data_IF_984951214756
#
_entry.id   IF_984951214756
#
_cell.length_a   1.000
_cell.length_b   1.000
_cell.length_c   1.000
_cell.angle_alpha   90.00
_cell.angle_beta   90.00
_cell.angle_gamma   90.00
#
_symmetry.space_group_name_H-M   'P 1'
#
loop_
_entity.id
_entity.type
_entity.pdbx_description
1 polymer ?
#
# COMPACT_ATOMS: atom_id res chain seq x y z
N UNK A 1 -50.65 -63.25 -15.90
CA UNK A 1 -49.39 -63.64 -16.05
C UNK A 1 -47.92 -63.00 -16.38
N UNK A 2 -47.61 -61.76 -15.07
CA UNK A 2 -47.40 -62.33 -14.04
C UNK A 2 -46.69 -63.08 -13.11
N UNK A 3 -45.55 -63.54 -13.63
CA UNK A 3 -44.47 -64.30 -12.72
C UNK A 3 -42.99 -64.30 -13.12
N UNK A 4 -42.73 -63.28 -14.27
CA UNK A 4 -41.21 -64.16 -15.12
C UNK A 4 -40.21 -62.61 -14.74
N UNK A 5 -40.16 -61.94 -14.13
CA UNK A 5 -39.51 -60.77 -13.55
C UNK A 5 -38.84 -60.49 -11.77
N UNK A 6 -38.86 -61.90 -11.23
CA UNK A 6 -38.04 -61.88 -10.00
C UNK A 6 -36.97 -62.53 -9.83
N UNK A 7 -36.10 -62.82 -10.74
CA UNK A 7 -34.92 -63.88 -10.49
C UNK A 7 -33.53 -62.75 -11.37
N UNK A 8 -33.17 -61.48 -10.36
CA UNK A 8 -31.75 -61.04 -10.88
C UNK A 8 -31.63 -60.04 -9.93
N UNK A 9 -31.35 -60.72 -8.73
CA UNK A 9 -31.22 -59.52 -7.41
C UNK A 9 -30.35 -60.57 -6.59
N UNK A 10 -29.66 -60.86 -6.94
CA UNK A 10 -28.18 -61.11 -6.17
C UNK A 10 -26.98 -61.68 -6.49
N UNK A 11 -25.92 -61.16 -6.48
CA UNK A 11 -24.86 -61.23 -7.12
C UNK A 11 -23.57 -60.23 -6.76
N UNK A 12 -22.76 -59.36 -6.04
CA UNK A 12 -21.96 -59.02 -5.53
C UNK A 12 -20.78 -60.12 -5.64
N UNK A 13 -19.43 -60.29 -6.27
CA UNK A 13 -18.33 -60.62 -6.06
C UNK A 13 -17.35 -60.24 -7.49
N UNK A 14 -16.76 -59.53 -6.94
CA UNK A 14 -15.53 -58.51 -7.43
C UNK A 14 -14.87 -60.22 -7.68
N UNK A 15 -14.42 -60.34 -9.38
CA UNK A 15 -13.53 -60.69 -9.75
C UNK A 15 -11.94 -59.69 -10.72
N UNK A 16 -11.09 -59.70 -10.34
CA UNK A 16 -10.10 -58.57 -11.05
C UNK A 16 -9.55 -59.99 -11.98
N UNK A 17 -9.88 -60.03 -13.60
CA UNK A 17 -9.25 -61.23 -14.21
C UNK A 17 -8.53 -59.72 -15.25
N UNK A 18 -7.17 -59.99 -14.66
CA UNK A 18 -6.34 -59.73 -16.17
C UNK A 18 -5.89 -60.94 -16.92
N UNK A 19 -6.50 -60.98 -18.48
CA UNK A 19 -6.15 -61.53 -19.62
C UNK A 19 -5.64 -60.71 -20.83
N UNK A 20 -4.42 -61.38 -21.15
CA UNK A 20 -4.62 -60.66 -22.33
C UNK A 20 -4.91 -61.80 -23.32
N UNK A 21 -5.38 -61.70 -24.88
CA UNK A 21 -5.98 -62.31 -25.45
C UNK A 21 -5.40 -61.90 -26.62
N UNK A 22 -5.24 -62.15 -27.89
CA UNK A 22 -4.70 -61.92 -28.91
C UNK A 22 -6.21 -62.66 -30.21
N UNK A 23 -6.03 -61.82 -31.11
CA UNK A 23 -7.75 -61.45 -31.89
C UNK A 23 -8.35 -63.19 -32.16
N UNK A 24 -8.92 -63.99 -32.26
CA UNK A 24 -9.57 -64.49 -33.20
C UNK A 24 -11.15 -64.07 -33.91
N UNK A 25 -10.87 -63.94 -34.72
CA UNK A 25 -12.13 -63.17 -35.48
C UNK A 25 -13.37 -64.33 -35.79
N UNK A 26 -14.06 -65.19 -34.98
CA UNK A 26 -15.32 -65.60 -35.27
C UNK A 26 -16.48 -65.04 -35.13
N UNK A 27 -17.45 -64.89 -35.89
CA UNK A 27 -18.61 -64.19 -35.61
C UNK A 27 -18.88 -64.31 -34.37
N UNK A 28 -19.56 -63.28 -33.49
CA UNK A 28 -20.02 -63.48 -32.18
C UNK A 28 -21.64 -64.03 -32.47
N UNK A 29 -21.95 -64.39 -31.76
CA UNK A 29 -23.50 -64.87 -31.22
C UNK A 29 -24.06 -63.52 -31.02
N UNK A 30 -25.11 -62.85 -31.83
CA UNK A 30 -26.07 -61.77 -31.01
C UNK A 30 -26.23 -61.76 -29.83
N UNK A 31 -26.45 -62.74 -29.45
CA UNK A 31 -26.87 -62.96 -27.86
C UNK A 31 -25.76 -62.78 -27.07
N UNK A 32 -24.43 -63.41 -27.25
CA UNK A 32 -23.84 -63.08 -26.71
C UNK A 32 -22.80 -61.68 -26.54
N UNK A 33 -23.01 -60.62 -27.78
CA UNK A 33 -22.01 -59.62 -27.89
C UNK A 33 -23.36 -58.54 -27.20
N UNK A 34 -24.49 -58.50 -27.36
CA UNK A 34 -25.69 -57.82 -26.47
C UNK A 34 -25.62 -58.02 -24.96
N UNK A 35 -25.46 -59.64 -24.18
CA UNK A 35 -25.01 -59.76 -23.14
C UNK A 35 -23.87 -59.00 -22.47
N UNK A 36 -22.61 -58.90 -23.02
CA UNK A 36 -21.51 -58.10 -22.74
C UNK A 36 -21.99 -56.91 -22.84
N UNK A 37 -22.32 -55.88 -23.57
CA UNK A 37 -22.69 -54.78 -23.81
C UNK A 37 -22.92 -54.52 -22.66
N UNK A 38 -24.42 -55.12 -22.39
CA UNK A 38 -25.05 -54.94 -21.03
C UNK A 38 -24.67 -55.04 -19.44
N UNK A 39 -23.49 -55.84 -19.61
CA UNK A 39 -22.59 -56.21 -18.03
C UNK A 39 -21.66 -55.22 -18.12
N UNK A 40 -21.15 -54.90 -19.35
CA UNK A 40 -20.12 -53.91 -19.41
C UNK A 40 -21.25 -52.64 -18.66
N UNK A 41 -21.78 -52.34 -18.97
CA UNK A 41 -22.42 -51.14 -18.56
C UNK A 41 -23.05 -50.88 -16.88
N UNK A 42 -23.64 -52.36 -16.58
CA UNK A 42 -24.18 -52.31 -15.50
C UNK A 42 -22.77 -52.51 -14.41
N UNK A 43 -22.04 -53.46 -14.62
CA UNK A 43 -20.37 -53.30 -13.61
C UNK A 43 -19.81 -51.74 -13.60
N UNK A 44 -20.16 -51.21 -14.36
CA UNK A 44 -19.05 -49.67 -14.45
C UNK A 44 -20.36 -48.42 -14.04
N UNK A 45 -21.04 -48.64 -14.37
CA UNK A 45 -22.64 -47.60 -13.69
C UNK A 45 -22.51 -46.78 -12.51
N UNK A 46 -22.19 -47.56 -11.51
CA UNK A 46 -21.89 -46.28 -10.23
C UNK A 46 -20.91 -46.94 -10.00
N UNK A 47 -19.86 -46.68 -10.65
CA UNK A 47 -18.07 -46.49 -10.35
C UNK A 47 -17.27 -45.03 -10.10
N UNK A 48 -15.98 -44.86 -10.87
CA UNK A 48 -15.27 -43.90 -10.60
C UNK A 48 -15.99 -43.00 -11.72
N UNK A 49 -15.41 -41.87 -12.14
CA UNK A 49 -15.58 -41.40 -13.55
C UNK A 49 -15.61 -41.71 -14.82
N UNK A 50 -14.31 -42.32 -14.51
CA UNK A 50 -13.61 -42.98 -15.73
C UNK A 50 -14.90 -44.17 -15.91
N UNK A 51 -14.97 -44.75 -14.96
CA UNK A 51 -16.20 -46.13 -14.62
C UNK A 51 -17.28 -45.52 -15.74
N UNK A 52 -17.59 -44.39 -15.19
CA UNK A 52 -18.94 -44.46 -15.71
C UNK A 52 -18.90 -43.74 -17.30
N UNK A 53 -17.68 -43.43 -17.53
CA UNK A 53 -17.26 -43.17 -18.97
C UNK A 53 -17.60 -44.30 -19.81
N UNK A 54 -16.85 -45.49 -19.37
CA UNK A 54 -16.86 -46.90 -20.10
C UNK A 54 -18.53 -47.46 -20.09
N UNK A 55 -19.12 -46.74 -18.57
CA UNK A 55 -20.62 -47.36 -19.13
C UNK A 55 -21.65 -46.69 -19.71
N UNK A 56 -21.30 -45.33 -19.91
CA UNK A 56 -22.14 -44.66 -21.01
C UNK A 56 -21.41 -44.90 -22.44
N UNK A 57 -20.35 -45.28 -22.58
CA UNK A 57 -20.06 -46.13 -23.79
C UNK A 57 -20.58 -47.30 -24.49
N UNK A 58 -20.44 -48.26 -23.06
CA UNK A 58 -20.74 -49.38 -23.73
C UNK A 58 -22.68 -49.00 -23.66
N UNK A 59 -23.43 -48.33 -22.77
CA UNK A 59 -24.85 -48.10 -23.09
C UNK A 59 -25.35 -47.45 -24.19
N UNK A 60 -24.51 -46.69 -24.90
CA UNK A 60 -24.42 -45.79 -26.35
C UNK A 60 -24.37 -46.87 -27.15
N UNK A 61 -23.21 -48.24 -27.68
CA UNK A 61 -22.82 -48.78 -28.11
C UNK A 61 -24.51 -50.04 -28.07
N UNK A 62 -24.84 -50.26 -27.28
CA UNK A 62 -25.77 -51.10 -27.23
C UNK A 62 -27.02 -50.51 -27.83
N UNK A 63 -27.40 -49.78 -27.59
CA UNK A 63 -28.43 -48.49 -27.87
C UNK A 63 -28.58 -48.44 -29.69
N UNK A 64 -27.33 -48.24 -30.45
CA UNK A 64 -26.80 -47.90 -31.27
C UNK A 64 -27.16 -49.73 -31.88
N UNK A 65 -26.78 -50.37 -31.89
CA UNK A 65 -26.69 -52.26 -32.53
C UNK A 65 -27.69 -52.67 -32.24
N UNK A 66 -28.93 -52.58 -30.99
CA UNK A 66 -30.06 -53.03 -31.02
C UNK A 66 -30.90 -52.27 -30.36
N UNK A 67 -31.29 -51.17 -30.79
CA UNK A 67 -32.08 -50.21 -30.85
C UNK A 67 -33.42 -50.05 -31.59
N UNK A 68 -33.15 -50.61 -32.39
CA UNK A 68 -34.70 -50.93 -33.64
C UNK A 68 -35.38 -52.53 -33.08
N UNK A 69 -34.37 -53.35 -32.47
CA UNK A 69 -35.12 -54.37 -31.50
C UNK A 69 -36.15 -54.71 -30.63
N UNK A 70 -37.38 -55.02 -31.11
CA UNK A 70 -38.40 -54.75 -29.90
C UNK A 70 -38.36 -55.84 -29.00
N UNK A 71 -37.77 -56.86 -29.31
CA UNK A 71 -36.98 -57.70 -27.89
C UNK A 71 -36.09 -56.76 -27.32
N UNK A 72 -36.07 -55.81 -27.31
CA UNK A 72 -34.26 -55.43 -26.88
C UNK A 72 -35.32 -53.74 -25.80
N UNK A 73 -36.32 -53.27 -26.50
CA UNK A 73 -37.05 -52.26 -26.34
C UNK A 73 -37.20 -51.71 -24.51
N UNK A 74 -37.02 -52.29 -24.12
CA UNK A 74 -37.39 -52.25 -21.98
C UNK A 74 -35.80 -51.80 -21.87
N UNK A 75 -34.54 -52.52 -22.39
CA UNK A 75 -33.41 -52.14 -21.91
C UNK A 75 -32.76 -51.14 -23.28
N UNK A 76 -33.02 -50.58 -23.75
CA UNK A 76 -33.09 -49.43 -24.80
C UNK A 76 -33.64 -48.48 -24.08
N UNK A 77 -34.74 -48.25 -23.86
CA UNK A 77 -35.47 -47.47 -22.69
C UNK A 77 -34.86 -47.14 -21.21
N UNK A 78 -35.21 -48.13 -20.88
CA UNK A 78 -33.55 -48.05 -19.40
C UNK A 78 -32.62 -47.25 -19.65
N UNK A 79 -31.67 -47.83 -20.17
CA UNK A 79 -30.52 -46.98 -21.00
C UNK A 79 -30.57 -45.61 -21.48
N UNK A 80 -31.77 -45.25 -22.69
CA UNK A 80 -32.08 -44.09 -23.04
C UNK A 80 -31.91 -42.90 -22.17
N UNK A 81 -32.81 -43.46 -20.23
CA UNK A 81 -33.38 -42.77 -19.55
C UNK A 81 -31.95 -41.95 -18.44
N UNK A 82 -31.50 -43.63 -18.71
CA UNK A 82 -30.15 -43.50 -17.31
C UNK A 82 -29.25 -42.72 -17.64
N UNK A 83 -28.78 -42.41 -19.32
CA UNK A 83 -27.21 -41.99 -19.74
C UNK A 83 -27.12 -40.47 -19.57
N UNK A 84 -28.31 -39.70 -19.54
CA UNK A 84 -28.41 -38.49 -19.17
C UNK A 84 -28.23 -37.86 -17.72
N UNK A 85 -28.42 -38.86 -16.67
CA UNK A 85 -28.09 -38.25 -15.27
C UNK A 85 -26.33 -38.72 -15.39
N UNK A 86 -26.12 -40.01 -15.82
CA UNK A 86 -24.88 -40.42 -15.92
C UNK A 86 -23.49 -39.69 -16.19
N UNK A 87 -23.85 -39.32 -18.02
CA UNK A 87 -23.18 -37.77 -18.45
C UNK A 87 -23.31 -36.77 -17.73
N UNK A 88 -24.54 -36.15 -17.25
CA UNK A 88 -24.33 -35.29 -16.03
C UNK A 88 -23.55 -35.18 -15.10
N UNK A 89 -23.68 -36.55 -14.23
CA UNK A 89 -23.08 -36.65 -13.04
C UNK A 89 -20.92 -36.95 -12.95
N UNK A 90 -20.72 -37.68 -14.60
CA UNK A 90 -19.84 -37.06 -14.90
C UNK A 90 -19.03 -35.96 -15.01
N UNK A 91 -19.82 -35.07 -15.91
CA UNK A 91 -19.63 -33.72 -16.07
C UNK A 91 -19.17 -32.90 -14.76
N UNK A 92 -20.31 -33.03 -13.31
CA UNK A 92 -20.08 -32.75 -12.32
C UNK A 92 -19.03 -33.03 -11.69
N UNK A 93 -18.13 -33.86 -11.99
CA UNK A 93 -17.61 -34.68 -10.63
C UNK A 93 -16.06 -34.00 -11.41
N UNK A 94 -15.97 -33.54 -13.03
CA UNK A 94 -14.48 -33.23 -13.26
C UNK A 94 -14.85 -31.72 -12.79
N UNK A 95 -15.76 -31.22 -13.12
CA UNK A 95 -15.75 -29.67 -12.85
C UNK A 95 -15.85 -29.38 -11.34
N UNK A 96 -16.05 -30.30 -10.65
CA UNK A 96 -15.18 -30.70 -9.05
C UNK A 96 -14.02 -30.64 -8.71
N UNK A 97 -13.32 -31.90 -9.47
CA UNK A 97 -11.63 -32.11 -9.35
C UNK A 97 -10.93 -30.68 -10.15
N UNK A 98 -11.61 -30.10 -11.42
CA UNK A 98 -10.98 -28.64 -11.53
C UNK A 98 -10.75 -27.64 -10.61
N UNK A 99 -12.06 -28.06 -10.11
CA UNK A 99 -12.17 -26.55 -9.06
C UNK A 99 -11.49 -26.56 -7.68
N UNK A 100 -11.11 -27.82 -7.33
CA UNK A 100 -10.85 -28.47 -6.15
C UNK A 100 -8.90 -28.30 -6.68
N UNK A 101 -8.72 -29.34 -7.68
CA UNK A 101 -7.37 -28.15 -8.14
C UNK A 101 -6.93 -26.76 -7.82
N UNK A 102 -7.84 -26.02 -8.76
CA UNK A 102 -7.57 -24.76 -8.40
C UNK A 102 -7.35 -24.29 -7.52
N UNK A 103 -8.58 -24.53 -5.96
CA UNK A 103 -8.06 -24.07 -5.18
C UNK A 103 -6.59 -24.45 -4.68
N UNK A 104 -5.99 -25.63 -4.65
CA UNK A 104 -4.89 -25.95 -3.94
C UNK A 104 -3.65 -25.34 -4.21
N UNK A 105 -3.72 -25.22 -5.96
CA UNK A 105 -2.43 -24.46 -6.28
C UNK A 105 -2.49 -22.85 -6.16
N UNK A 106 -4.26 -22.16 -5.61
CA UNK A 106 -4.34 -21.20 -5.01
C UNK A 106 -3.59 -21.11 -3.22
N UNK A 107 -3.94 -22.42 -2.99
CA UNK A 107 -3.41 -22.25 -1.52
C UNK A 107 -2.23 -22.06 -1.20
N UNK A 108 -1.13 -23.70 -2.50
CA UNK A 108 0.36 -23.26 -2.85
C UNK A 108 0.71 -21.97 -2.82
N UNK A 109 0.36 -21.30 -3.60
CA UNK A 109 0.74 -20.20 -3.95
C UNK A 109 0.82 -18.83 -2.85
N UNK A 110 -0.30 -18.60 -2.11
CA UNK A 110 -0.24 -17.76 -0.79
C UNK A 110 0.49 -18.43 0.53
N UNK A 111 0.70 -20.08 0.16
CA UNK A 111 1.73 -20.95 1.44
C UNK A 111 2.77 -20.70 0.69
N UNK A 112 3.72 -20.46 -0.63
CA UNK A 112 4.80 -19.83 -0.61
C UNK A 112 5.14 -18.38 -0.04
N UNK A 113 4.03 -17.39 -0.67
CA UNK A 113 4.62 -16.34 -0.12
C UNK A 113 4.26 -16.17 1.29
N UNK A 114 3.49 -16.75 2.19
CA UNK A 114 3.56 -16.47 3.66
C UNK A 114 4.96 -16.92 4.39
N UNK A 115 5.71 -17.90 3.61
CA UNK A 115 6.61 -18.37 4.08
C UNK A 115 7.82 -17.76 3.59
N UNK A 116 7.89 -16.99 2.92
CA UNK A 116 9.14 -15.85 2.37
C UNK A 116 8.99 -15.00 2.91
N UNK A 117 7.39 -14.65 3.43
CA UNK A 117 7.60 -13.01 4.10
C UNK A 117 8.03 -13.45 5.70
N UNK A 118 7.02 -14.50 6.36
CA UNK A 118 7.90 -14.98 7.50
C UNK A 118 9.30 -15.05 7.53
N UNK A 119 10.06 -15.54 6.87
CA UNK A 119 11.32 -15.46 6.76
C UNK A 119 12.01 -14.93 6.61
N UNK A 120 11.70 -13.38 5.79
CA UNK A 120 12.90 -12.49 5.18
C UNK A 120 12.79 -12.95 4.27
N UNK A 121 12.42 -13.34 3.57
CA UNK A 121 13.37 -14.31 1.80
C UNK A 121 12.45 -13.26 1.07
N UNK A 122 13.35 -12.03 1.12
CA UNK A 122 12.59 -10.75 0.15
C UNK A 122 12.73 -11.32 -1.49
N UNK A 123 13.51 -11.74 -1.91
CA UNK A 123 13.74 -11.84 -3.65
C UNK A 123 12.38 -13.07 -3.55
N UNK A 124 12.59 -14.16 -3.28
CA UNK A 124 11.64 -14.77 -3.01
C UNK A 124 10.25 -14.48 -3.18
N UNK A 125 9.66 -13.60 -1.72
CA UNK A 125 8.14 -13.01 -1.34
C UNK A 125 7.94 -11.93 -2.71
N UNK A 126 8.62 -11.20 -3.29
CA UNK A 126 8.62 -10.77 -5.10
C UNK A 126 8.29 -11.39 -6.08
N UNK A 127 8.90 -12.51 -6.17
CA UNK A 127 8.35 -13.60 -6.95
C UNK A 127 7.50 -14.43 -6.80
N UNK A 128 6.73 -14.82 -5.04
CA UNK A 128 5.48 -15.38 -4.91
C UNK A 128 4.54 -14.38 -5.35
N UNK A 129 4.92 -13.21 -4.67
CA UNK A 129 3.83 -11.98 -4.44
C UNK A 129 3.05 -11.47 -6.09
N UNK A 130 4.31 -11.35 -6.95
CA UNK A 130 3.82 -11.00 -8.69
C UNK A 130 2.94 -12.37 -9.32
N UNK A 131 3.61 -13.60 -8.79
CA UNK A 131 2.63 -14.39 -8.82
C UNK A 131 0.86 -14.79 -8.74
N UNK A 132 0.95 -14.25 -7.20
CA UNK A 132 -0.45 -13.68 -6.70
C UNK A 132 -1.27 -12.96 -7.74
N UNK A 133 -0.40 -11.71 -7.76
CA UNK A 133 -1.46 -10.50 -8.33
C UNK A 133 -1.26 -10.83 -10.18
N UNK A 134 -0.60 -11.72 -10.32
CA UNK A 134 -1.16 -12.37 -12.01
C UNK A 134 -2.45 -12.63 -11.85
N UNK A 135 -2.76 -13.11 -11.59
CA UNK A 135 -3.73 -14.17 -10.92
C UNK A 135 -4.62 -13.41 -10.54
N UNK A 136 -4.82 -12.58 -9.60
CA UNK A 136 -5.29 -11.92 -8.32
C UNK A 136 -4.72 -10.25 -8.65
N UNK A 137 -4.98 -9.31 -9.34
CA UNK A 137 -4.41 -7.86 -9.56
C UNK A 137 -4.78 -7.13 -8.25
N UNK A 138 -6.17 -7.45 -7.58
CA UNK A 138 -6.69 -6.93 -6.81
C UNK A 138 -6.46 -6.79 -5.49
N UNK A 139 -5.59 -8.20 -4.71
CA UNK A 139 -5.01 -8.74 -3.95
C UNK A 139 -3.97 -7.49 -3.03
N UNK A 140 -5.27 -7.05 -2.32
CA UNK A 140 -4.39 -5.54 -1.47
C UNK A 140 -3.33 -5.76 -0.62
N UNK A 141 -3.42 -7.16 0.18
CA UNK A 141 -2.59 -7.03 1.06
C UNK A 141 -1.21 -7.84 0.81
N UNK A 142 -1.12 -8.27 0.05
CA UNK A 142 0.07 -9.05 -0.80
C UNK A 142 0.46 -7.64 -1.60
N UNK A 143 0.03 -6.65 -2.24
CA UNK A 143 0.44 -5.19 -3.04
C UNK A 143 0.94 -4.66 -1.94
N UNK A 144 -0.06 -4.46 -0.49
CA UNK A 144 1.04 -3.32 0.64
C UNK A 144 2.23 -3.89 1.31
N UNK A 145 2.37 -5.28 1.55
CA UNK A 145 3.36 -6.19 1.95
C UNK A 145 4.38 -5.56 1.50
N UNK A 146 3.95 -5.94 -0.16
CA UNK A 146 5.25 -5.71 -1.21
C UNK A 146 5.91 -4.21 -1.33
N UNK A 147 4.51 -3.55 -1.21
CA UNK A 147 5.31 -2.12 -0.97
C UNK A 147 5.76 -1.56 0.28
N UNK A 148 6.33 -2.26 1.33
CA UNK A 148 6.31 -1.87 2.28
C UNK A 148 8.03 -2.37 2.62
N UNK A 149 8.25 -3.33 2.35
CA UNK A 149 9.91 -4.62 2.18
C UNK A 149 11.07 -3.34 2.17
N UNK A 150 11.37 -2.61 1.29
CA UNK A 150 12.01 -1.59 0.75
C UNK A 150 12.59 -0.78 1.98
N UNK A 151 11.48 -0.18 2.70
CA UNK A 151 11.45 0.83 3.69
C UNK A 151 12.46 0.23 5.04
N UNK A 152 12.10 -0.99 5.01
CA UNK A 152 12.48 -1.62 6.34
C UNK A 152 14.29 -1.98 5.99
N UNK A 153 14.74 -2.82 4.37
CA UNK A 153 16.17 -2.72 4.25
C UNK A 153 16.74 -1.33 4.25
N UNK A 154 16.34 -0.09 3.55
CA UNK A 154 16.95 0.68 3.74
C UNK A 154 17.73 1.64 4.93
N UNK A 155 16.66 0.85 5.99
CA UNK A 155 17.32 1.17 7.74
C UNK A 155 18.43 0.46 8.01
N UNK A 156 18.73 -1.05 7.35
CA UNK A 156 19.52 -1.65 7.70
C UNK A 156 21.11 -1.19 7.85
N UNK A 157 21.55 -1.59 8.28
CA UNK A 157 23.95 -1.09 8.20
C UNK A 157 24.28 -2.49 7.96
N UNK A 158 24.70 -2.60 6.78
CA UNK A 158 24.61 -1.51 5.62
C UNK A 158 23.38 -1.62 5.14
N UNK A 159 23.05 -0.31 4.45
CA UNK A 159 21.24 -0.17 3.90
C UNK A 159 21.53 -1.12 2.78
N UNK A 160 20.40 -2.10 2.29
CA UNK A 160 20.04 -2.66 1.75
C UNK A 160 18.88 -2.32 0.37
N UNK A 161 19.36 -1.63 -0.64
CA UNK A 161 18.81 -1.13 -1.64
C UNK A 161 18.00 -1.48 -2.97
N UNK A 162 18.19 -2.52 -3.18
CA UNK A 162 17.97 -3.49 -4.11
C UNK A 162 16.42 -3.82 -4.53
N UNK A 163 15.27 -3.45 -3.31
CA UNK A 163 14.42 -3.70 -3.34
C UNK A 163 13.29 -2.31 -4.08
N UNK A 164 13.98 -1.10 -3.71
CA UNK A 164 13.58 0.10 -3.86
C UNK A 164 12.81 0.19 -5.02
N UNK A 165 13.17 0.01 -5.88
CA UNK A 165 12.25 0.08 -7.19
C UNK A 165 11.03 -0.97 -7.62
N UNK A 166 11.40 -2.41 -6.85
CA UNK A 166 9.98 -2.57 -6.76
C UNK A 166 9.08 -2.63 -5.54
N UNK A 167 9.18 -2.31 -4.39
CA UNK A 167 8.87 -1.32 -3.39
C UNK A 167 7.77 -0.59 -3.98
N UNK A 168 8.66 1.06 -4.64
CA UNK A 168 7.99 2.25 -4.66
C UNK A 168 6.77 1.61 -5.68
N UNK A 169 7.40 0.82 -7.10
CA UNK A 169 6.31 0.15 -7.90
C UNK A 169 4.85 -0.02 -7.32
N UNK A 170 4.72 -0.84 -6.57
CA UNK A 170 4.02 -1.67 -5.19
C UNK A 170 3.28 -0.74 -4.17
N UNK A 171 3.95 0.26 -3.69
CA UNK A 171 3.37 1.15 -2.89
C UNK A 171 2.83 2.17 -3.87
N UNK A 172 3.44 2.73 -4.81
CA UNK A 172 2.17 3.06 -6.19
C UNK A 172 0.96 2.85 -6.26
N UNK A 173 0.96 1.54 -7.16
CA UNK A 173 -0.23 0.15 -6.98
C UNK A 173 -0.97 0.34 -5.71
N UNK A 174 -0.79 0.47 -4.34
CA UNK A 174 -1.65 0.07 -3.40
C UNK A 174 -2.56 1.79 -3.63
N UNK A 175 -1.67 2.47 -3.26
CA UNK A 175 -2.43 4.25 -3.44
C UNK A 175 -3.68 4.06 -4.42
N UNK A 176 -3.07 3.93 -5.74
CA UNK A 176 -3.62 3.70 -6.40
C UNK A 176 -5.05 2.58 -6.34
N UNK A 177 -5.00 1.18 -6.09
CA UNK A 177 -6.25 0.60 -5.56
C UNK A 177 -6.57 0.74 -4.47
N UNK A 178 -6.26 1.69 -3.50
CA UNK A 178 -7.27 2.52 -2.38
C UNK A 178 -7.65 3.32 -2.78
N UNK A 179 -6.82 4.43 -3.51
CA UNK A 179 -8.13 5.49 -4.36
C UNK A 179 -9.31 5.02 -4.81
N UNK A 180 -8.90 3.92 -5.63
CA UNK A 180 -10.30 2.97 -7.24
C UNK A 180 -10.98 2.53 -5.80
N UNK A 181 -10.73 2.55 -4.76
CA UNK A 181 -11.74 1.68 -3.62
C UNK A 181 -12.14 0.08 -3.27
N UNK A 182 -10.45 -0.12 -3.60
CA UNK A 182 -10.74 -1.90 -3.59
C UNK A 182 -10.23 -1.68 -1.71
N UNK A 183 -10.23 -2.43 -1.05
CA UNK A 183 -10.75 -2.86 0.21
C UNK A 183 -9.71 -4.17 0.86
N UNK A 184 -9.00 -3.80 2.03
CA UNK A 184 -8.93 -5.32 2.50
C UNK A 184 -9.57 -4.52 4.22
N UNK A 185 -9.24 -5.93 4.63
CA UNK A 185 -9.95 -6.08 6.32
C UNK A 185 -9.14 -5.28 7.01
N UNK A 186 -7.84 -5.67 6.91
CA UNK A 186 -6.33 -6.04 7.73
C UNK A 186 -5.51 -4.94 6.62
N UNK A 187 -5.80 -4.15 5.67
CA UNK A 187 -4.35 -3.32 4.84
C UNK A 187 -3.01 -3.90 4.95
N UNK A 188 -3.11 -4.91 4.16
CA UNK A 188 -1.74 -5.14 5.08
C UNK A 188 -1.81 -6.88 5.45
N UNK A 189 -0.48 -7.82 5.41
CA UNK A 189 -0.80 -8.85 6.39
C UNK A 189 1.14 -8.68 7.33
N UNK A 190 0.77 -9.76 8.21
CA UNK A 190 2.06 -9.58 9.03
C UNK A 190 2.47 -8.64 10.11
N UNK A 191 3.37 -8.36 9.64
CA UNK A 191 4.51 -6.84 10.21
C UNK A 191 3.90 -5.75 9.08
N UNK A 192 3.27 -5.96 8.05
CA UNK A 192 2.58 -4.60 7.36
C UNK A 192 1.62 -4.23 7.26
N UNK A 193 0.46 -4.78 8.22
CA UNK A 193 -0.77 -4.83 8.65
C UNK A 193 -1.03 -2.99 8.93
N UNK A 194 -1.84 -2.33 8.16
CA UNK A 194 -2.11 -0.86 8.66
C UNK A 194 -3.55 -0.39 9.68
N UNK A 195 -4.12 -1.36 9.70
CA UNK A 195 -6.12 -1.18 10.19
C UNK A 195 -7.06 -0.36 9.44
N UNK A 196 -6.83 0.44 8.18
CA UNK A 196 -7.41 1.27 8.02
C UNK A 196 -6.73 1.88 6.32
N UNK A 197 -7.57 2.29 5.95
CA UNK A 197 -7.03 3.21 4.45
C UNK A 197 -6.37 4.16 4.93
N UNK A 198 -6.73 5.51 5.41
CA UNK A 198 -5.85 6.38 5.32
C UNK A 198 -4.19 6.14 6.27
N UNK A 199 -4.44 5.27 6.89
CA UNK A 199 -3.28 5.05 7.89
C UNK A 199 -2.29 4.10 6.72
N UNK A 200 -3.06 2.83 6.06
CA UNK A 200 -2.33 2.42 4.91
C UNK A 200 -1.71 3.04 3.65
N UNK A 201 -2.56 4.09 3.16
CA UNK A 201 -2.17 5.21 2.47
C UNK A 201 -1.25 5.97 3.19
N UNK A 202 -1.20 6.48 4.11
CA UNK A 202 -0.24 7.33 4.65
C UNK A 202 1.25 6.42 4.82
N UNK A 203 1.72 5.61 5.16
CA UNK A 203 2.92 4.24 5.16
C UNK A 203 3.16 4.27 3.48
N UNK A 204 2.41 4.01 2.39
CA UNK A 204 2.91 3.90 1.66
C UNK A 204 3.20 5.26 1.00
N UNK A 205 2.90 6.03 1.34
CA UNK A 205 3.26 7.89 0.91
C UNK A 205 4.90 8.07 1.64
N UNK A 206 4.70 7.60 2.49
CA UNK A 206 6.32 7.33 4.07
C UNK A 206 7.29 6.44 3.02
N UNK A 207 6.96 5.29 3.11
CA UNK A 207 7.55 4.96 2.15
C UNK A 207 8.71 4.95 0.70
N UNK A 208 7.54 5.73 0.43
CA UNK A 208 7.92 6.06 -1.54
C UNK A 208 8.96 7.24 -1.24
N UNK A 209 8.48 8.50 0.31
CA UNK A 209 9.25 9.64 0.14
C UNK A 209 10.47 9.32 0.81
N UNK A 210 10.68 8.13 2.15
CA UNK A 210 11.74 7.80 2.46
C UNK A 210 12.79 7.06 1.61
N UNK A 211 12.44 6.14 1.15
CA UNK A 211 13.38 5.66 0.06
C UNK A 211 13.89 6.81 -1.42
N UNK A 212 12.85 7.22 -1.82
CA UNK A 212 13.47 8.83 -2.86
C UNK A 212 14.58 9.30 -2.05
N UNK A 213 14.40 10.12 -0.88
CA UNK A 213 14.97 10.92 -0.17
C UNK A 213 16.16 10.10 0.21
N UNK A 214 16.36 9.10 1.17
CA UNK A 214 17.11 9.02 1.62
C UNK A 214 18.19 7.67 0.73
N UNK A 215 17.86 7.26 -0.01
CA UNK A 215 18.51 6.13 -1.39
C UNK A 215 18.77 6.93 -2.51
N UNK A 216 17.31 6.83 -3.39
CA UNK A 216 17.82 7.48 -4.58
C UNK A 216 18.20 8.90 -4.74
N UNK A 217 18.03 9.48 -3.97
CA UNK A 217 18.16 10.88 -3.75
C UNK A 217 19.82 11.00 -3.31
N UNK A 218 20.77 10.16 -2.60
CA UNK A 218 21.56 10.65 -2.71
C UNK A 218 22.59 10.91 -4.10
N UNK A 219 22.07 10.25 -5.01
CA UNK A 219 22.56 10.54 -6.29
C UNK A 219 21.53 11.57 -7.49
N UNK A 220 20.19 11.04 -7.46
CA UNK A 220 19.57 12.05 -7.80
C UNK A 220 18.60 13.18 -7.15
N UNK A 221 19.02 14.33 -7.47
CA UNK A 221 18.29 15.60 -6.71
C UNK A 221 17.27 15.82 -7.10
N UNK A 222 16.42 15.24 -8.51
CA UNK A 222 15.34 15.54 -8.48
C UNK A 222 13.97 14.22 -8.17
N UNK A 223 14.90 13.19 -7.89
CA UNK A 223 13.75 12.22 -6.40
C UNK A 223 13.85 12.55 -5.51
N UNK A 224 14.85 13.31 -4.96
CA UNK A 224 15.43 14.06 -3.41
C UNK A 224 14.16 15.21 -2.71
N UNK A 225 13.85 15.72 -4.41
CA UNK A 225 12.91 17.29 -4.35
C UNK A 225 11.36 16.65 -4.64
N UNK A 226 11.56 15.35 -5.13
CA UNK A 226 9.92 14.62 -5.57
C UNK A 226 9.70 13.93 -3.97
N UNK A 227 10.73 13.76 -3.67
CA UNK A 227 10.43 12.96 -2.57
C UNK A 227 9.49 13.60 -1.38
N UNK A 228 9.67 14.95 -1.35
CA UNK A 228 9.21 16.07 -0.14
C UNK A 228 7.08 15.58 -0.83
N UNK A 229 7.09 15.75 -2.29
CA UNK A 229 5.15 15.29 -2.17
C UNK A 229 5.28 14.57 -1.52
N UNK A 230 5.35 13.45 -1.70
CA UNK A 230 5.24 11.85 -0.72
C UNK A 230 5.16 11.93 0.45
N UNK A 231 6.30 12.68 1.33
CA UNK A 231 6.57 13.01 2.63
C UNK A 231 5.27 13.47 2.99
N UNK A 232 5.03 15.01 2.49
CA UNK A 232 3.95 15.55 3.20
C UNK A 232 2.25 15.46 2.97
N UNK A 233 2.15 14.02 1.96
CA UNK A 233 1.10 13.54 1.43
C UNK A 233 0.94 12.64 2.34
N UNK A 234 1.55 11.94 3.19
CA UNK A 234 1.74 11.31 4.25
C UNK A 234 1.27 12.07 5.74
N UNK A 235 1.75 13.13 5.78
CA UNK A 235 0.97 14.12 6.72
C UNK A 235 -0.31 14.47 6.89
N UNK A 236 -0.68 14.28 5.31
CA UNK A 236 -2.35 14.87 5.42
C UNK A 236 -3.22 13.95 5.63
N UNK A 237 -3.43 12.68 6.02
CA UNK A 237 -4.14 11.67 6.33
C UNK A 237 -4.21 11.78 8.29
N UNK A 238 -5.06 11.44 8.60
CA UNK A 238 -5.46 11.01 9.41
C UNK A 238 -4.92 9.57 10.29
N UNK A 239 -3.41 9.37 10.28
CA UNK A 239 -2.70 8.05 10.90
C UNK A 239 -1.34 8.49 11.72
N UNK A 240 -0.77 7.04 12.00
CA UNK A 240 0.22 7.39 12.89
C UNK A 240 1.57 8.00 12.46
N UNK A 241 1.20 8.02 10.57
CA UNK A 241 2.76 8.83 10.05
C UNK A 241 2.19 10.04 10.43
N UNK A 242 1.31 10.82 10.62
CA UNK A 242 0.55 12.21 10.76
C UNK A 242 1.79 12.76 12.09
N UNK A 243 2.04 11.54 13.11
CA UNK A 243 2.66 11.51 14.24
C UNK A 243 3.98 10.94 14.03
N UNK A 244 5.49 11.51 13.15
CA UNK A 244 6.40 10.72 12.81
C UNK A 244 7.46 11.89 12.92
N UNK A 245 7.94 12.38 13.54
CA UNK A 245 8.85 13.04 13.37
C UNK A 245 9.48 13.50 12.52
N UNK A 246 10.12 12.11 12.08
CA UNK A 246 11.33 12.20 10.95
C UNK A 246 10.74 12.49 9.73
N UNK A 247 9.32 12.67 9.12
CA UNK A 247 8.83 13.01 8.28
C UNK A 247 9.04 15.12 8.10
N UNK A 248 8.55 15.24 9.31
CA UNK A 248 9.17 16.80 9.29
C UNK A 248 10.48 17.28 9.12
N UNK A 249 11.23 16.46 9.77
CA UNK A 249 12.61 16.32 9.98
C UNK A 249 13.39 16.59 8.50
N UNK A 250 13.31 15.61 7.76
CA UNK A 250 13.45 15.38 6.56
C UNK A 250 13.01 16.33 5.50
N UNK A 251 11.78 16.99 5.64
CA UNK A 251 11.62 18.10 4.96
C UNK A 251 12.33 19.50 5.14
N UNK A 252 12.38 19.34 6.74
CA UNK A 252 13.37 20.88 7.12
C UNK A 252 15.10 20.47 6.73
N UNK A 253 14.97 19.38 6.80
CA UNK A 253 16.36 18.87 6.13
C UNK A 253 17.12 19.66 4.49
N UNK A 254 16.19 19.56 3.56
CA UNK A 254 15.50 19.61 2.60
C UNK A 254 16.05 21.27 2.20
N UNK A 255 15.20 21.98 3.06
CA UNK A 255 14.77 23.48 3.03
C UNK A 255 16.21 24.03 3.54
N UNK A 256 16.72 23.64 5.14
CA UNK A 256 18.07 23.78 5.49
C UNK A 256 19.54 24.06 4.53
N UNK A 257 19.26 22.42 3.43
CA UNK A 257 20.50 22.39 2.32
C UNK A 257 20.00 23.64 1.67
N UNK A 258 18.81 24.07 1.23
CA UNK A 258 18.74 24.74 0.21
C UNK A 258 18.95 26.26 0.45
N UNK A 259 18.68 26.79 1.69
CA UNK A 259 19.39 27.66 2.20
C UNK A 259 20.64 27.92 2.66
N UNK A 260 21.62 26.73 2.85
CA UNK A 260 23.21 26.56 2.97
C UNK A 260 23.74 26.79 1.27
N UNK A 261 23.48 26.01 0.38
CA UNK A 261 23.59 25.92 -0.92
C UNK A 261 23.71 27.83 -0.85
N UNK A 262 22.34 28.54 -1.08
CA UNK A 262 22.25 29.85 -1.48
C UNK A 262 23.50 30.75 -0.56
N UNK A 263 23.77 30.49 0.51
CA UNK A 263 24.77 31.02 1.36
C UNK A 263 25.83 31.02 0.75
N UNK A 264 26.29 29.68 0.39
CA UNK A 264 27.55 29.58 -0.40
C UNK A 264 27.93 30.37 -1.66
N UNK A 265 26.94 29.99 -2.68
CA UNK A 265 27.07 30.90 -3.82
C UNK A 265 26.96 32.30 -2.99
N UNK A 266 26.48 32.81 -2.87
CA UNK A 266 26.44 34.17 -1.89
C UNK A 266 27.60 34.53 -1.59
N UNK A 267 28.27 34.08 -0.57
CA UNK A 267 29.69 34.13 -0.01
C UNK A 267 30.56 34.05 -1.21
N UNK A 268 30.46 33.82 -2.73
CA UNK A 268 31.33 33.70 -3.69
C UNK A 268 31.31 35.36 -4.18
N UNK A 269 30.44 35.80 -4.42
CA UNK A 269 29.74 37.45 -4.79
C UNK A 269 31.10 38.34 -3.75
N UNK A 270 32.07 39.21 -4.27
CA UNK A 270 32.04 40.19 -3.42
C UNK A 270 31.73 41.13 -3.30
N UNK A 271 31.67 40.93 -1.77
CA UNK A 271 30.86 42.09 -0.88
C UNK A 271 30.67 43.42 -0.62
N UNK A 272 31.91 43.57 -1.42
CA UNK A 272 32.11 45.50 -1.32
C UNK A 272 32.03 45.83 -2.85
N UNK A 273 31.78 45.04 -4.00
CA UNK A 273 31.34 45.33 -5.07
C UNK A 273 30.01 46.03 -4.96
N UNK A 274 29.62 47.09 -5.29
CA UNK A 274 28.58 47.80 -5.55
C UNK A 274 27.36 47.26 -6.63
N UNK A 275 27.68 46.40 -7.88
CA UNK A 275 27.60 45.15 -9.31
C UNK A 275 26.45 44.21 -8.01
N UNK A 276 27.48 44.01 -7.65
CA UNK A 276 26.74 42.44 -6.72
C UNK A 276 25.66 42.71 -5.44
N UNK A 277 25.22 44.12 -4.94
CA UNK A 277 24.50 44.20 -3.88
C UNK A 277 22.88 43.73 -4.62
N UNK A 278 22.53 43.54 -5.34
CA UNK A 278 21.16 43.32 -6.30
C UNK A 278 20.89 41.88 -6.24
N UNK A 279 22.12 40.88 -6.07
CA UNK A 279 22.11 39.81 -6.66
C UNK A 279 22.47 38.84 -5.09
N UNK A 280 22.79 39.66 -3.81
CA UNK A 280 23.42 39.59 -2.55
C UNK A 280 22.03 39.91 -2.01
N UNK A 281 21.29 40.47 -1.63
CA UNK A 281 19.92 41.24 -1.15
C UNK A 281 19.06 39.98 -1.82
N UNK A 282 18.52 39.73 -3.42
CA UNK A 282 17.49 38.82 -3.11
C UNK A 282 18.28 37.49 -3.01
N UNK A 283 19.54 36.83 -2.96
CA UNK A 283 19.84 35.57 -1.84
C UNK A 283 19.53 35.52 -0.76
N UNK A 284 20.07 36.95 -0.17
CA UNK A 284 19.30 36.76 1.55
C UNK A 284 18.03 36.47 1.56
N UNK A 285 17.44 37.21 1.21
CA UNK A 285 15.90 37.16 0.87
C UNK A 285 15.39 35.74 0.71
N UNK A 286 15.98 35.41 -0.06
CA UNK A 286 15.39 33.56 -0.65
C UNK A 286 15.89 33.33 0.82
N UNK A 287 16.97 33.02 1.03
CA UNK A 287 17.73 32.35 2.13
C UNK A 287 17.13 32.28 3.35
N UNK A 288 16.13 33.45 3.75
CA UNK A 288 15.27 33.80 4.75
C UNK A 288 14.15 33.31 4.47
N UNK A 289 13.57 32.86 3.36
CA UNK A 289 12.18 32.53 3.10
C UNK A 289 12.53 30.88 3.01
N UNK A 290 13.81 30.38 2.72
CA UNK A 290 14.09 28.59 2.61
C UNK A 290 13.96 28.65 4.36
N UNK A 291 14.84 29.52 4.97
CA UNK A 291 14.91 29.73 6.72
C UNK A 291 13.29 29.35 7.33
N UNK A 292 12.50 30.00 7.11
CA UNK A 292 11.42 30.40 7.60
C UNK A 292 10.29 28.49 7.21
N UNK A 293 10.74 28.14 6.07
CA UNK A 293 10.42 26.66 5.42
C UNK A 293 10.95 25.68 6.56
N UNK A 294 12.38 25.68 6.94
CA UNK A 294 12.93 24.83 7.95
C UNK A 294 12.83 24.79 8.82
N UNK A 295 12.42 25.95 9.55
CA UNK A 295 11.54 26.41 10.66
C UNK A 295 10.73 25.89 11.14
N UNK A 296 9.71 25.80 10.51
CA UNK A 296 8.01 25.48 10.66
C UNK A 296 8.51 23.97 10.77
N UNK A 297 9.53 23.52 9.57
CA UNK A 297 9.13 21.56 9.57
C UNK A 297 10.30 21.26 10.81
N UNK A 298 11.14 22.06 11.41
CA UNK A 298 12.07 21.58 12.53
C UNK A 298 11.00 21.72 13.61
N UNK A 299 10.60 22.77 13.49
CA UNK A 299 9.13 23.03 14.35
C UNK A 299 8.37 21.75 15.19
N UNK A 300 7.50 21.18 14.12
CA UNK A 300 6.32 20.45 13.75
C UNK A 300 7.64 19.14 14.31
N UNK A 301 8.62 18.61 13.68
CA UNK A 301 9.32 17.54 14.08
C UNK A 301 9.78 17.49 15.45
N UNK A 302 9.86 18.70 15.89
CA UNK A 302 10.43 18.66 17.72
C UNK A 302 8.84 18.63 18.33
N UNK A 303 7.80 19.32 18.34
CA UNK A 303 6.92 19.02 18.80
C UNK A 303 6.18 17.68 18.96
N UNK A 304 6.18 16.92 17.83
CA UNK A 304 6.44 15.41 17.76
C UNK A 304 6.93 14.76 19.14
N UNK A 305 8.04 15.34 18.28
CA UNK A 305 9.35 13.85 19.30
C UNK A 305 9.15 14.68 20.55
N UNK A 306 8.90 15.30 21.49
CA UNK A 306 9.06 15.84 22.97
C UNK A 306 7.30 15.07 23.23
N UNK A 307 6.35 14.98 22.71
CA UNK A 307 5.39 14.01 22.45
C UNK A 307 5.61 12.49 23.07
N UNK A 308 6.68 11.77 22.55
CA UNK A 308 7.12 10.69 22.10
C UNK A 308 8.01 10.58 22.87
N UNK A 309 7.92 9.40 23.86
CA UNK A 309 9.00 9.09 24.69
C UNK A 309 10.46 8.26 24.28
N UNK A 310 9.82 7.71 22.97
CA UNK A 310 10.80 6.58 22.28
C UNK A 310 11.63 7.03 21.44
N UNK A 311 11.74 8.84 21.44
CA UNK A 311 12.95 9.61 20.16
C UNK A 311 13.46 9.80 21.23
N UNK A 312 14.73 9.83 20.78
CA UNK A 312 15.95 10.01 21.74
C UNK A 312 16.10 11.05 21.93
N UNK A 313 16.69 12.00 22.90
CA UNK A 313 16.85 13.32 23.79
C UNK A 313 18.20 13.89 22.60
N UNK A 314 18.94 13.44 22.19
CA UNK A 314 19.62 13.59 21.20
C UNK A 314 19.15 13.94 19.68
N UNK A 315 17.63 13.68 19.28
CA UNK A 315 17.10 14.12 17.79
C UNK A 315 16.57 15.47 18.62
N UNK A 316 15.92 15.35 19.60
CA UNK A 316 15.14 16.66 20.22
C UNK A 316 16.28 17.87 20.56
N UNK A 317 17.47 17.90 20.81
CA UNK A 317 18.05 18.45 21.15
C UNK A 317 18.66 19.20 19.70
N UNK A 318 19.14 18.21 18.71
CA UNK A 318 19.79 18.73 17.55
C UNK A 318 18.25 19.61 16.52
N UNK A 319 17.41 19.09 16.74
CA UNK A 319 16.23 19.37 15.89
C UNK A 319 16.03 21.00 16.57
N UNK A 320 16.05 21.09 18.35
CA UNK A 320 16.01 22.70 18.77
C UNK A 320 17.63 23.71 18.19
N UNK A 321 18.73 22.89 18.07
CA UNK A 321 19.67 23.68 17.90
C UNK A 321 19.39 24.33 16.19
N UNK A 322 19.08 22.90 15.39
CA UNK A 322 18.85 23.83 14.42
C UNK A 322 17.89 25.03 14.59
N UNK A 323 16.57 24.98 15.14
CA UNK A 323 15.89 25.61 14.87
C UNK A 323 16.20 27.28 15.08
N UNK A 324 17.29 27.10 16.72
CA UNK A 324 18.30 28.02 17.30
C UNK A 324 18.42 28.95 16.15
N UNK A 325 19.81 28.39 15.53
CA UNK A 325 20.13 28.88 14.22
C UNK A 325 19.46 29.69 13.13
N UNK A 326 19.06 28.73 13.01
CA UNK A 326 17.92 29.30 11.54
C UNK A 326 17.08 30.57 12.17
N UNK A 327 16.32 30.41 13.35
CA UNK A 327 15.92 31.40 13.88
C UNK A 327 16.70 33.07 13.97
N UNK A 328 17.28 32.53 14.87
CA UNK A 328 18.84 33.63 14.66
C UNK A 328 19.61 34.76 13.51
N UNK A 329 19.52 33.34 12.09
CA UNK A 329 19.95 34.35 11.06
C UNK A 329 18.41 34.65 10.53
N UNK A 330 17.32 34.28 10.88
CA UNK A 330 16.26 35.00 9.87
C UNK A 330 15.32 36.03 10.42
N UNK A 331 15.80 36.29 11.76
CA UNK A 331 15.39 37.63 12.81
C UNK A 331 16.58 38.40 13.04
N UNK A 332 16.49 39.57 12.58
CA UNK A 332 18.28 40.20 13.35
C UNK A 332 17.53 41.30 14.40
N UNK A 333 16.03 41.20 14.76
CA UNK A 333 16.15 41.83 15.80
C UNK A 333 15.98 41.24 17.55
N UNK A 334 17.14 41.87 18.25
CA UNK A 334 17.00 41.19 19.50
C UNK A 334 16.21 40.16 20.28
N UNK A 335 15.01 41.23 20.40
CA UNK A 335 13.81 41.02 20.89
C UNK A 335 13.16 39.80 20.68
N UNK A 336 13.11 39.40 19.38
CA UNK A 336 12.60 38.05 18.67
C UNK A 336 13.53 36.80 18.57
N UNK A 337 14.99 37.10 19.17
CA UNK A 337 15.99 36.04 19.12
C UNK A 337 15.98 35.23 20.62
N UNK A 338 14.87 35.29 21.75
CA UNK A 338 15.14 35.24 22.74
C UNK A 338 14.16 33.32 23.06
N UNK A 339 15.19 32.82 23.63
CA UNK A 339 14.66 31.51 23.98
C UNK A 339 12.83 31.72 24.10
N UNK A 340 12.29 32.31 24.78
CA UNK A 340 10.88 32.57 25.15
C UNK A 340 10.29 32.42 23.63
N UNK A 341 10.43 33.21 22.69
CA UNK A 341 9.42 33.73 21.66
C UNK A 341 10.11 32.23 20.73
N UNK A 342 11.33 31.72 20.88
CA UNK A 342 11.37 30.36 20.11
C UNK A 342 10.70 29.04 20.26
N UNK A 343 10.47 29.04 21.61
CA UNK A 343 9.61 28.20 22.34
C UNK A 343 7.82 28.48 22.68
N UNK A 344 7.85 29.54 22.51
CA UNK A 344 6.33 29.96 22.04
C UNK A 344 6.14 30.03 20.40
N UNK A 345 6.91 30.32 19.40
CA UNK A 345 6.81 29.77 18.21
C UNK A 345 6.66 28.23 18.17
N UNK A 346 7.30 27.46 18.56
CA UNK A 346 7.55 25.98 18.50
C UNK A 346 6.38 25.43 18.93
N UNK A 347 5.62 26.13 20.25
CA UNK A 347 4.56 25.35 20.73
C UNK A 347 3.40 25.83 19.92
N UNK A 348 3.11 26.49 19.63
CA UNK A 348 1.86 27.20 18.08
C UNK A 348 1.93 26.32 17.06
N UNK A 349 3.08 25.61 16.33
CA UNK A 349 3.45 25.78 15.03
C UNK A 349 2.38 24.32 14.71
N UNK A 350 1.34 23.83 15.59
CA UNK A 350 0.92 22.14 15.11
C UNK A 350 -0.24 23.11 15.18
N UNK A 351 -1.21 24.82 15.07
CA UNK A 351 -1.91 24.99 15.08
C UNK A 351 -2.36 25.80 13.58
N UNK A 352 -1.02 25.99 13.04
CA UNK A 352 -0.77 26.18 11.83
C UNK A 352 -0.75 25.47 10.90
N UNK A 353 -1.36 25.86 9.26
CA UNK A 353 -1.33 24.77 8.67
C UNK A 353 0.37 24.22 8.01
N UNK A 354 0.75 23.27 7.59
CA UNK A 354 2.05 23.29 7.10
C UNK A 354 1.89 23.88 5.61
N UNK A 355 3.11 24.52 5.40
CA UNK A 355 3.68 24.70 4.12
C UNK A 355 4.22 23.45 3.27
N UNK A 356 2.99 23.56 2.02
CA UNK A 356 3.31 22.52 0.86
C UNK A 356 5.11 22.61 0.38
N UNK A 357 5.91 21.32 0.20
CA UNK A 357 6.89 21.40 -0.08
C UNK A 357 6.91 22.02 -1.93
N UNK A 358 5.65 21.29 -2.31
CA UNK A 358 5.47 21.91 -3.84
C UNK A 358 5.69 23.18 -4.57
N UNK A 359 5.22 23.65 -3.32
CA UNK A 359 4.98 25.23 -3.16
C UNK A 359 6.12 25.96 -3.29
N UNK A 360 6.76 26.99 -4.65
CA UNK A 360 7.63 27.78 -5.26
C UNK A 360 7.93 28.48 -3.58
N UNK A 361 9.15 28.72 -3.05
CA UNK A 361 9.56 29.64 -1.87
C UNK A 361 9.77 31.11 -2.39
N UNK A 362 8.66 32.04 -1.89
CA UNK A 362 8.95 33.34 -1.99
C UNK A 362 9.95 34.26 -1.58
N UNK A 363 10.56 34.74 -1.77
CA UNK A 363 11.39 35.58 -1.07
C UNK A 363 11.06 36.48 -0.08
N UNK A 364 11.47 36.71 0.60
CA UNK A 364 11.45 37.48 2.22
C UNK A 364 11.45 38.73 1.78
N UNK A 365 10.42 40.18 2.05
CA UNK A 365 10.31 40.95 1.75
C UNK A 365 10.58 41.61 3.10
N UNK A 366 11.36 42.34 3.55
CA UNK A 366 11.25 43.23 5.01
C UNK A 366 11.15 44.29 4.28
N UNK A 367 10.45 45.25 4.84
CA UNK A 367 9.74 46.70 5.21
C UNK A 367 10.87 47.02 6.06
N UNK A 368 11.32 48.23 5.76
CA UNK A 368 12.25 48.80 6.68
C UNK A 368 11.45 49.56 7.77
N UNK A 369 11.84 49.12 8.92
CA UNK A 369 10.95 49.79 10.38
C UNK A 369 11.40 51.18 9.97
N UNK A 370 10.06 52.01 9.42
CA UNK A 370 10.35 53.59 9.96
C UNK A 370 10.64 53.72 11.15
N UNK A 371 11.62 54.06 11.98
CA UNK A 371 11.56 54.61 13.37
C UNK A 371 11.02 55.83 13.31
N UNK A 372 9.68 56.35 13.35
CA UNK A 372 9.32 57.48 13.51
C UNK A 372 9.96 58.19 14.68
N UNK A 373 11.42 59.04 14.50
CA UNK A 373 11.96 59.60 15.65
C UNK A 373 10.44 60.88 16.21
N UNK A 374 9.62 60.64 17.57
CA UNK A 374 8.78 61.72 17.86
C UNK A 374 10.15 62.30 18.48
N UNK A 375 10.80 63.36 17.47
CA UNK A 375 11.32 65.02 18.87
C UNK A 375 10.20 65.39 19.45
N UNK A 376 9.95 64.79 21.02
CA UNK A 376 9.68 65.64 21.69
C UNK A 376 10.09 66.94 21.41
N UNK A 377 9.10 68.12 21.41
CA UNK A 377 9.48 69.33 21.14
C UNK A 377 8.88 69.56 22.71
N UNK A 378 9.80 70.18 23.49
CA UNK A 378 9.26 71.03 24.32
C UNK A 378 8.71 72.45 24.29
N UNK A 379 7.78 72.82 24.32
CA UNK A 379 7.35 74.14 24.26
C UNK A 379 5.80 74.21 25.41
N UNK A 380 7.05 75.30 26.11
CA UNK A 380 6.11 76.13 27.08
C UNK A 380 5.03 76.82 26.91
N UNK A 381 4.13 77.01 27.96
CA UNK A 381 3.26 78.16 28.39
C UNK A 381 2.19 78.69 27.50
N UNK A 382 0.87 79.12 28.33
CA UNK A 382 -0.42 79.79 28.78
C UNK A 382 -1.34 79.55 27.71
N UNK A 383 -2.16 79.25 28.45
CA UNK A 383 -3.31 79.33 29.35
C UNK A 383 -4.97 79.81 29.15
N UNK A 384 -5.65 78.44 29.34
CA UNK A 384 -7.07 79.96 30.19
C UNK A 384 -7.78 78.49 30.89
N UNK A 385 -8.55 79.04 31.87
CA UNK A 385 -8.75 78.45 33.07
C UNK A 385 -10.38 78.29 32.45
N UNK A 386 -11.38 77.19 32.52
CA UNK A 386 -13.01 77.09 33.57
C UNK A 386 -13.15 75.67 33.55
N UNK A 387 -13.18 75.45 35.10
CA UNK A 387 -14.11 74.96 35.74
C UNK A 387 -15.06 74.26 35.38
N UNK A 388 -16.11 72.87 35.96
CA UNK A 388 -16.72 72.87 36.92
C UNK A 388 -16.87 71.61 37.37
N UNK A 389 -16.51 71.28 38.60
CA UNK A 389 -17.07 70.55 39.99
C UNK A 389 -18.30 69.26 39.76
N UNK A 390 -17.38 68.07 40.57
CA UNK A 390 -18.03 66.86 40.83
C UNK A 390 -19.72 67.23 42.06
N UNK A 391 -20.81 66.54 41.54
CA UNK A 391 -21.69 66.36 42.66
C UNK A 391 -21.80 64.90 43.20
N UNK A 392 -21.59 64.68 44.37
CA UNK A 392 -21.54 63.32 45.43
C UNK A 392 -23.06 63.30 45.69
N UNK A 393 -23.70 62.08 45.65
CA UNK A 393 -24.71 61.35 46.64
C UNK A 393 -25.00 59.88 46.25
N UNK A 394 -26.18 59.36 47.11
CA UNK A 394 -25.08 58.70 48.05
C UNK A 394 -26.30 57.39 48.96
N UNK A 395 -26.29 57.04 50.32
CA UNK A 395 -26.94 55.96 50.87
C UNK A 395 -26.52 54.31 49.92
N UNK A 396 -26.61 53.36 50.81
CA UNK A 396 -26.32 52.70 52.20
C UNK A 396 -25.11 51.85 52.63
#
# INVERSE_FOLDING_TARGET
MKTFFRVLMLGIFAVVLTASFAPATYGQDPIEEKTALYEKYTANYNGTTEQRRIAVKAAKDYIEKYGANDEDKEIVDYLKNAIPSIEKSIEDDVKAEAAEKARREKQARYARFNKDVTAKNWDDAYVSGAAILAEEPDMLDVILVLGSIGLDEIAKTPPVTKYNDATIKYANLAIEKMKNGVKSTDYGAYAYSYNNKDNATSWMNYTIGMIMYHSQGKTDPVKKKDALNYLYAATRLESDRKKEPRIYGTIGDWYFAKATELNTERLKLDQADEANFAAIDKSVALEKAYADRAIDAYARALQIARANTKVSQAYKDTMLDLIKKLYNFRYQQPELKTDEKINSYIAGIMSKPMPDPAADVTPVIETPVTTTDEKATEGNASGARTRTVSAKTGNR
#
